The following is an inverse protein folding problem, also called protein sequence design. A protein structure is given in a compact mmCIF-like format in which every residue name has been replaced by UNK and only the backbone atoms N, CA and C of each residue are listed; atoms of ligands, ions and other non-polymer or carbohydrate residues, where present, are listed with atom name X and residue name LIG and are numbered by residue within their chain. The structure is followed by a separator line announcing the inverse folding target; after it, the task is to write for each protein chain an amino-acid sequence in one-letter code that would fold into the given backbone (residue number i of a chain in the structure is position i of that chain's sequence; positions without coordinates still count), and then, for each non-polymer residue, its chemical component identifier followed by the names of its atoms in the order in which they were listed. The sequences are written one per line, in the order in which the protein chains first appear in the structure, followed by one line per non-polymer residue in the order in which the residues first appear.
data_IF_533284677197
#
_entry.id   IF_533284677197
#
_cell.length_a   1.000
_cell.length_b   1.000
_cell.length_c   1.000
_cell.angle_alpha   90.00
_cell.angle_beta   90.00
_cell.angle_gamma   90.00
#
_symmetry.space_group_name_H-M   'P 1'
#
loop_
_entity.id
_entity.type
_entity.pdbx_description
1 polymer ?
#
# COMPACT_ATOMS: atom_id res chain seq x y z
N UNK A 1 -8.32 -2.36 17.02
CA UNK A 1 -7.99 -2.38 15.45
C UNK A 1 -8.77 -1.40 15.00
N UNK A 2 -10.44 -1.22 14.93
CA UNK A 2 -11.33 -0.11 14.68
C UNK A 2 -10.67 1.49 14.63
N UNK A 3 -9.79 1.79 15.82
CA UNK A 3 -9.25 2.98 16.15
C UNK A 3 -7.61 3.52 15.38
N UNK A 4 -7.25 2.04 14.75
CA UNK A 4 -5.81 1.93 13.62
C UNK A 4 -6.47 2.32 12.23
N UNK A 5 -7.42 2.10 11.78
CA UNK A 5 -8.25 2.24 10.58
C UNK A 5 -8.11 3.88 10.01
N UNK A 6 -7.44 4.09 9.01
CA UNK A 6 -7.42 5.67 8.78
C UNK A 6 -7.96 5.73 7.80
N UNK A 7 -8.26 4.80 6.71
CA UNK A 7 -9.04 5.26 5.47
C UNK A 7 -9.69 3.75 4.94
N UNK A 8 -10.46 3.36 4.23
CA UNK A 8 -11.25 2.29 3.86
C UNK A 8 -12.10 2.23 2.57
N UNK A 9 -11.67 1.77 1.20
CA UNK A 9 -12.60 1.80 0.16
C UNK A 9 -12.90 0.00 -0.40
N UNK A 10 -13.61 0.27 -0.82
CA UNK A 10 -14.10 -1.01 -2.09
C UNK A 10 -13.73 -1.24 -3.10
N UNK A 11 -12.90 -1.61 -3.40
CA UNK A 11 -12.46 -1.68 -5.17
C UNK A 11 -12.50 -3.44 -5.47
N UNK A 12 -13.09 -3.60 -6.72
CA UNK A 12 -13.53 -4.62 -7.00
C UNK A 12 -14.36 -5.48 -6.35
N UNK A 13 -13.77 -6.67 -5.93
CA UNK A 13 -14.20 -7.72 -5.15
C UNK A 13 -13.85 -7.90 -3.63
N UNK A 14 -12.95 -6.61 -3.43
CA UNK A 14 -12.50 -6.82 -1.95
C UNK A 14 -12.53 -5.60 -1.41
N UNK A 15 -12.45 -5.26 0.05
CA UNK A 15 -12.53 -4.18 0.89
C UNK A 15 -11.06 -4.06 1.07
N UNK A 16 -10.58 -2.99 1.26
CA UNK A 16 -8.90 -2.36 1.32
C UNK A 16 -8.89 -1.42 2.28
N UNK A 17 -7.76 -1.02 3.06
CA UNK A 17 -7.96 -0.49 4.21
C UNK A 17 -6.27 -0.16 4.81
N UNK A 18 -6.19 1.31 4.36
CA UNK A 18 -5.21 1.74 5.43
C UNK A 18 -5.27 1.85 6.90
N UNK A 19 -3.96 1.25 7.64
CA UNK A 19 -3.88 1.09 8.61
C UNK A 19 -2.39 1.21 9.43
N UNK A 20 -2.71 1.96 10.52
CA UNK A 20 -1.67 2.01 11.25
C UNK A 20 -1.42 0.87 11.89
N UNK A 21 -0.02 0.55 11.89
CA UNK A 21 0.94 -0.51 13.06
C UNK A 21 1.81 0.30 13.90
N UNK A 22 2.39 -0.50 14.26
CA UNK A 22 3.49 0.57 15.75
C UNK A 22 4.44 0.34 15.30
N UNK A 23 4.82 0.12 13.51
CA UNK A 23 5.54 0.61 12.79
C UNK A 23 5.57 1.02 12.23
N UNK A 24 4.23 1.90 11.77
CA UNK A 24 4.15 2.64 10.73
C UNK A 24 2.88 2.33 9.85
N UNK A 25 2.30 2.73 8.70
CA UNK A 25 1.44 2.92 7.85
C UNK A 25 1.35 1.30 6.70
N UNK A 26 0.21 0.82 7.12
CA UNK A 26 0.14 -0.15 6.15
C UNK A 26 -1.44 -0.24 5.06
N UNK A 27 -1.01 -1.08 3.98
CA UNK A 27 -2.39 -1.16 3.22
C UNK A 27 -2.65 -2.84 3.33
N UNK A 28 -3.71 -2.83 3.82
CA UNK A 28 -4.57 -4.15 3.98
C UNK A 28 -5.49 -4.66 3.29
N UNK A 29 -5.83 -5.90 2.66
CA UNK A 29 -6.44 -6.50 2.03
C UNK A 29 -7.50 -7.37 2.98
N UNK A 30 -8.99 -7.18 3.05
CA UNK A 30 -10.05 -7.98 3.80
C UNK A 30 -10.08 -9.47 3.90
N UNK A 31 -10.12 -9.42 2.41
CA UNK A 31 -9.94 -10.89 1.55
C UNK A 31 -8.86 -11.59 1.54
N UNK A 32 -7.36 -11.17 1.74
CA UNK A 32 -6.20 -12.06 2.35
C UNK A 32 -6.23 -11.83 3.76
N UNK A 33 -6.71 -11.04 4.30
CA UNK A 33 -5.99 -10.79 5.57
C UNK A 33 -4.61 -10.42 5.57
N UNK A 34 -4.03 -9.77 4.32
CA UNK A 34 -2.56 -9.51 4.63
C UNK A 34 -2.00 -7.96 4.48
N UNK A 35 -1.28 -7.74 4.67
CA UNK A 35 -0.94 -6.09 4.73
C UNK A 35 0.49 -6.05 4.14
N UNK A 36 0.72 -4.87 3.32
CA UNK A 36 1.97 -4.32 3.13
C UNK A 36 2.11 -3.04 3.18
N UNK A 37 3.37 -2.86 3.76
CA UNK A 37 3.59 -1.19 4.16
C UNK A 37 3.98 -0.16 3.30
N UNK A 38 2.98 1.21 3.22
CA UNK A 38 2.89 1.96 1.78
C UNK A 38 4.34 2.32 1.23
N UNK A 39 5.66 2.71 1.97
CA UNK A 39 6.84 3.28 1.71
C UNK A 39 7.96 2.46 0.86
N UNK A 40 7.65 0.81 1.19
CA UNK A 40 8.27 0.09 0.46
C UNK A 40 7.26 -0.94 -0.43
N UNK A 41 6.07 -0.67 -0.62
CA UNK A 41 5.11 -1.36 -1.46
C UNK A 41 4.79 -1.07 -2.61
N UNK A 42 4.26 -1.99 -3.53
CA UNK A 42 4.24 -1.58 -5.01
C UNK A 42 2.86 -2.77 -5.78
N UNK A 43 2.40 -2.23 -6.71
CA UNK A 43 1.50 -3.37 -7.41
C UNK A 43 2.26 -3.57 -8.52
N UNK A 44 2.82 -5.22 -8.69
CA UNK A 44 3.45 -5.71 -9.54
C UNK A 44 2.87 -6.39 -10.25
N UNK A 45 2.77 -6.16 -11.69
CA UNK A 45 2.27 -7.46 -12.86
C UNK A 45 3.39 -8.56 -12.87
N UNK A 46 2.78 -9.86 -12.61
CA UNK A 46 3.66 -11.24 -12.33
C UNK A 46 3.58 -11.73 -14.05
N UNK A 47 4.30 -11.92 -14.58
CA UNK A 47 3.84 -12.91 -15.31
C UNK A 47 5.24 -14.18 -15.26
N UNK A 48 4.87 -15.60 -15.78
CA UNK A 48 5.34 -16.60 -15.15
C UNK A 48 6.77 -16.94 -15.03
N UNK A 49 7.41 -16.11 -15.87
CA UNK A 49 8.97 -16.51 -16.51
C UNK A 49 9.79 -15.27 -15.77
N UNK A 50 9.15 -14.09 -15.13
CA UNK A 50 10.04 -12.69 -15.02
C UNK A 50 10.51 -12.93 -13.38
N UNK A 51 10.32 -13.49 -12.28
CA UNK A 51 10.76 -13.12 -11.63
C UNK A 51 10.44 -14.59 -10.30
N UNK A 52 11.99 -15.37 -10.87
CA UNK A 52 12.32 -16.98 -9.79
C UNK A 52 12.36 -16.45 -8.31
N UNK A 53 12.86 -15.18 -7.95
CA UNK A 53 13.20 -14.73 -6.50
C UNK A 53 11.81 -14.65 -5.62
N UNK A 54 10.76 -14.41 -6.08
CA UNK A 54 9.46 -13.71 -5.55
C UNK A 54 9.52 -14.86 -4.31
N UNK A 55 8.60 -14.37 -3.53
CA UNK A 55 8.36 -15.49 -2.24
C UNK A 55 6.94 -14.99 -1.16
N UNK A 56 6.04 -15.44 -1.57
CA UNK A 56 5.47 -16.74 -1.88
C UNK A 56 5.40 -16.87 -3.51
N UNK A 57 6.02 -17.92 -3.98
CA UNK A 57 6.26 -18.24 -5.43
C UNK A 57 4.80 -17.59 -6.18
N UNK A 58 4.28 -17.09 -6.81
CA UNK A 58 2.99 -16.09 -7.15
C UNK A 58 2.25 -17.47 -8.07
N UNK A 59 1.06 -17.75 -8.42
CA UNK A 59 0.52 -18.29 -8.90
C UNK A 59 1.07 -18.84 -10.20
N UNK A 60 0.80 -19.74 -10.88
CA UNK A 60 1.59 -20.04 -12.33
C UNK A 60 0.73 -19.37 -13.85
N UNK A 61 -0.42 -18.66 -12.79
CA UNK A 61 -1.14 -17.56 -13.62
C UNK A 61 -0.47 -16.23 -13.99
N UNK A 62 -0.63 -15.51 -14.51
CA UNK A 62 -0.20 -13.86 -14.70
C UNK A 62 -1.02 -13.16 -13.96
N UNK A 63 -0.86 -12.24 -13.33
CA UNK A 63 -1.51 -11.26 -12.37
C UNK A 63 -0.93 -10.54 -11.68
N UNK A 64 -1.56 -9.42 -11.17
CA UNK A 64 -1.31 -8.55 -10.35
C UNK A 64 -1.12 -9.05 -8.71
N UNK A 65 -0.24 -8.45 -7.95
CA UNK A 65 -0.38 -8.72 -6.99
C UNK A 65 0.47 -7.51 -6.25
N UNK A 66 0.44 -7.02 -4.99
CA UNK A 66 0.45 -6.07 -3.87
C UNK A 66 1.84 -7.17 -2.96
N UNK A 67 3.12 -6.44 -3.46
CA UNK A 67 4.37 -6.72 -2.61
C UNK A 67 4.85 -6.28 -1.44
N UNK A 68 5.40 -6.85 -0.70
CA UNK A 68 6.15 -5.96 0.09
C UNK A 68 7.87 -6.04 -0.49
N UNK A 69 8.63 -4.72 -0.60
CA UNK A 69 9.77 -4.69 -1.18
C UNK A 69 9.38 -5.01 -3.01
N UNK A 70 11.08 -5.27 -3.46
CA UNK A 70 10.74 -5.88 -5.30
C UNK A 70 9.81 -6.85 -4.93
N UNK A 71 10.30 -8.03 -4.34
CA UNK A 71 9.88 -9.22 -4.51
C UNK A 71 8.77 -10.45 -3.55
N UNK A 72 8.33 -9.57 -2.38
CA UNK A 72 7.94 -10.41 -1.60
C UNK A 72 6.37 -9.92 -2.02
N UNK A 73 5.88 -11.01 -2.53
CA UNK A 73 4.46 -10.93 -3.10
C UNK A 73 3.55 -11.29 -1.72
N UNK A 74 2.21 -10.51 -1.55
CA UNK A 74 1.62 -10.49 -0.19
C UNK A 74 0.32 -10.75 -0.23
N UNK A 75 -0.27 -9.55 -1.40
CA UNK A 75 -1.56 -9.12 -1.58
C UNK A 75 -2.15 -9.79 -2.91
N UNK A 76 -2.64 -10.90 -3.23
CA UNK A 76 -3.44 -11.60 -4.61
C UNK A 76 -4.16 -10.56 -4.95
N UNK A 77 -3.73 -10.09 -6.31
CA UNK A 77 -5.00 -9.05 -7.26
C UNK A 77 -4.98 -10.04 -8.61
N UNK A 78 -5.11 -11.15 -8.81
CA UNK A 78 -5.02 -11.90 -9.77
C UNK A 78 -6.10 -11.88 -10.58
N UNK A 79 -7.15 -11.68 -9.88
CA UNK A 79 -8.71 -11.11 -10.22
C UNK A 79 -8.72 -9.85 -10.37
N UNK A 80 -8.04 -9.40 -10.58
CA UNK A 80 -8.12 -7.77 -10.54
C UNK A 80 -8.11 -6.95 -12.13
N UNK A 81 -9.04 -6.03 -12.47
CA UNK A 81 -9.43 -5.83 -13.73
C UNK A 81 -8.24 -4.94 -13.69
N UNK A 82 -7.47 -4.41 -14.54
CA UNK A 82 -6.58 -3.09 -15.08
C UNK A 82 -7.01 -1.89 -14.27
N UNK A 83 -8.55 -1.56 -14.55
CA UNK A 83 -9.44 -0.58 -14.00
C UNK A 83 -9.36 -0.22 -12.75
N UNK A 84 -9.58 -1.69 -12.00
CA UNK A 84 -9.21 -1.74 -10.39
C UNK A 84 -8.07 -1.58 -10.06
N UNK A 85 -7.32 -2.24 -10.78
CA UNK A 85 -5.85 -1.82 -9.87
C UNK A 85 -6.13 -0.27 -10.62
N UNK A 86 -5.80 0.41 -11.38
CA UNK A 86 -5.89 2.07 -11.31
C UNK A 86 -6.68 2.53 -10.39
N UNK A 87 -7.76 2.23 -10.04
CA UNK A 87 -8.20 2.94 -8.40
C UNK A 87 -7.57 2.36 -7.45
N UNK A 88 -7.12 1.20 -7.30
CA UNK A 88 -6.18 0.76 -6.02
C UNK A 88 -5.33 1.97 -5.99
N UNK A 89 -4.14 2.07 -7.12
CA UNK A 89 -3.18 2.81 -6.84
C UNK A 89 -3.70 4.05 -6.86
N UNK A 90 -4.75 5.25 -7.32
CA UNK A 90 -4.69 6.11 -7.03
C UNK A 90 -5.77 6.64 -5.65
N UNK A 91 -6.33 5.46 -5.45
CA UNK A 91 -7.20 6.03 -4.01
C UNK A 91 -6.26 5.07 -2.34
N UNK A 92 -5.08 4.97 -2.83
CA UNK A 92 -4.48 4.41 -1.98
C UNK A 92 -3.41 4.51 -2.00
N UNK A 93 -2.47 5.53 -3.40
CA UNK A 93 -1.24 5.67 -3.73
C UNK A 93 0.08 4.45 -3.45
N UNK A 94 -0.44 3.67 -4.26
CA UNK A 94 0.80 2.11 -4.57
C UNK A 94 1.04 2.71 -5.77
N UNK A 95 2.39 2.49 -5.96
CA UNK A 95 2.85 2.60 -7.87
C UNK A 95 2.53 1.14 -8.05
N UNK A 96 2.05 1.26 -9.22
CA UNK A 96 1.83 0.08 -9.96
C UNK A 96 3.55 0.14 -11.25
N UNK A 97 4.20 -1.45 -11.25
CA UNK A 97 4.90 -1.57 -11.81
C UNK A 97 4.30 -2.51 -12.95
N UNK A 98 4.82 -1.51 -14.57
CA UNK A 98 4.63 -2.54 -15.63
C UNK A 98 6.27 -2.61 -16.30
N UNK A 99 6.83 -2.69 -15.78
CA UNK A 99 8.14 -3.32 -16.49
C UNK A 99 9.37 -3.63 -15.23
N UNK A 100 10.35 -3.61 -16.14
CA UNK A 100 12.13 -3.86 -15.26
C UNK A 100 12.46 -2.43 -14.50
N UNK A 101 11.19 -1.09 -14.76
CA UNK A 101 12.30 -0.01 -14.09
C UNK A 101 11.41 0.01 -12.99
N UNK A 102 11.79 0.12 -11.61
CA UNK A 102 11.27 0.25 -10.59
C UNK A 102 11.55 1.74 -9.63
N UNK A 103 10.05 2.18 -9.38
CA UNK A 103 10.25 3.65 -9.08
C UNK A 103 11.38 3.83 -7.64
N UNK A 104 11.65 4.80 -7.24
CA UNK A 104 12.77 4.90 -6.19
C UNK A 104 11.97 5.50 -4.69
N UNK A 105 11.88 5.29 -3.94
CA UNK A 105 11.41 5.29 -2.86
C UNK A 105 10.98 6.68 -2.57
N UNK A 106 11.38 7.70 -2.64
CA UNK A 106 10.74 8.98 -2.84
C UNK A 106 9.53 8.82 -4.01
N UNK A 107 9.47 8.18 -5.06
CA UNK A 107 8.62 8.45 -5.92
C UNK A 107 7.36 7.59 -5.10
N UNK A 108 7.59 6.45 -4.65
CA UNK A 108 6.51 5.93 -4.63
C UNK A 108 5.65 6.14 -3.02
N UNK A 109 6.60 7.27 -2.01
CA UNK A 109 6.25 7.65 -1.20
C UNK A 109 5.01 8.78 -1.54
N UNK A 110 5.74 9.70 -2.59
CA UNK A 110 5.03 10.70 -3.12
C UNK A 110 3.35 10.52 -3.74
N UNK A 111 3.16 8.76 -3.95
CA UNK A 111 2.56 8.84 -4.65
C UNK A 111 1.27 8.30 -3.40
N UNK A 112 1.94 7.85 -2.28
CA UNK A 112 0.96 7.87 -1.11
C UNK A 112 0.58 8.91 -0.64
N UNK A 113 1.54 10.01 -0.66
CA UNK A 113 1.42 11.38 0.06
C UNK A 113 0.24 12.21 -0.98
N UNK A 114 -0.25 11.82 -2.45
CA UNK A 114 -0.69 12.55 -2.97
C UNK A 114 -2.27 11.78 -2.67
N UNK A 115 -2.28 10.72 -1.76
CA UNK A 115 -4.00 10.10 -2.09
C UNK A 115 -5.08 10.11 -1.13
N UNK A 116 -5.79 9.53 -1.78
CA UNK A 116 -7.13 9.94 -0.26
C UNK A 116 -6.93 9.34 0.78
N UNK A 117 -5.85 7.92 0.49
CA UNK A 117 -5.35 7.31 2.15
C UNK A 117 -4.88 8.11 2.55
N UNK A 118 -3.97 9.11 2.13
CA UNK A 118 -2.87 9.67 3.32
C UNK A 118 -4.23 11.05 3.74
N UNK A 119 -4.83 11.53 2.80
CA UNK A 119 -6.20 12.22 3.38
C UNK A 119 -6.61 11.94 4.44
N UNK A 120 -6.90 10.50 4.72
CA UNK A 120 -7.54 9.53 5.55
C UNK A 120 -6.67 10.03 6.42
N UNK A 121 -5.42 9.15 6.20
CA UNK A 121 -4.17 9.55 7.62
C UNK A 121 -4.21 10.60 8.34
N UNK A 122 -4.39 11.98 7.64
CA UNK A 122 -4.61 13.05 8.31
C UNK A 122 -5.63 13.25 9.56
N UNK A 123 -6.59 13.09 8.86
CA UNK A 123 -7.88 13.17 9.56
C UNK A 123 -7.88 11.71 10.76
N UNK A 124 -7.06 11.27 10.48
CA UNK A 124 -7.14 9.65 11.56
C UNK A 124 -5.84 10.16 12.79
N UNK A 125 -4.69 11.12 12.26
CA UNK A 125 -3.69 11.47 13.28
C UNK A 125 -4.60 13.08 14.16
N UNK A 126 -5.43 14.01 13.15
CA UNK A 126 -6.06 14.54 14.14
C UNK A 126 -7.10 14.47 14.95
N UNK A 127 -7.75 13.03 15.07
CA UNK A 127 -8.42 12.23 15.76
C UNK A 127 -7.49 11.53 17.04
N UNK A 128 -6.38 11.01 16.88
CA UNK A 128 -5.83 10.13 17.48
C UNK A 128 -4.72 10.35 17.70
N UNK A 129 -3.88 11.74 18.04
CA UNK A 129 -2.73 12.61 18.63
C UNK A 129 -1.73 11.25 19.06
N UNK A 130 -2.68 11.33 20.26
CA UNK A 130 -1.87 9.86 21.16
C UNK A 130 -1.68 8.80 20.57
N UNK A 131 -2.07 8.21 19.73
CA UNK A 131 -1.33 7.23 18.97
C UNK A 131 -0.72 7.10 17.92
N UNK A 132 -0.91 8.50 17.09
CA UNK A 132 -0.25 8.67 16.43
C UNK A 132 1.65 9.06 16.61
N UNK A 133 1.47 9.78 17.87
CA UNK A 133 3.05 10.40 18.68
C UNK A 133 3.67 8.58 18.34
N UNK A 134 2.89 7.64 19.23
CA UNK A 134 3.86 6.06 19.56
C UNK A 134 4.37 5.59 18.11
N UNK A 135 3.32 5.66 16.99
CA UNK A 135 3.41 4.88 15.91
C UNK A 135 4.62 5.16 15.40
N UNK A 136 5.54 4.31 14.62
CA UNK A 136 6.95 4.68 13.88
C UNK A 136 6.88 4.98 12.57
N UNK A 137 8.16 5.45 12.00
CA UNK A 137 7.99 5.99 10.77
C UNK A 137 9.36 4.89 10.09
N UNK A 138 8.91 3.88 10.02
CA UNK A 138 10.16 2.73 9.35
C UNK A 138 10.05 2.69 8.25
N UNK A 139 8.56 2.57 7.19
CA UNK A 139 8.05 1.97 6.09
C UNK A 139 7.71 3.34 5.18
N UNK A 140 7.46 4.30 5.64
CA UNK A 140 7.31 5.58 5.50
C UNK A 140 7.88 7.13 5.49
N UNK A 141 9.28 6.79 6.13
CA UNK A 141 9.87 8.08 6.71
C UNK A 141 9.57 9.06 6.28
N UNK A 142 9.23 9.86 7.47
CA UNK A 142 8.76 11.65 6.84
C UNK A 142 7.32 11.59 7.06
N UNK A 143 6.27 10.68 7.06
CA UNK A 143 4.86 10.83 6.83
C UNK A 143 4.17 11.70 8.50
N UNK A 144 5.07 12.19 9.49
CA UNK A 144 4.91 12.87 10.45
C UNK A 144 4.71 14.18 9.91
N UNK A 145 6.26 14.09 9.47
CA UNK A 145 6.91 15.47 9.05
C UNK A 145 5.45 15.98 8.02
N UNK A 146 5.03 15.11 6.53
CA UNK A 146 4.55 15.58 5.84
C UNK A 146 3.17 16.12 6.00
N UNK A 147 2.59 15.60 7.34
CA UNK A 147 1.47 16.19 8.17
C UNK A 147 1.15 17.53 8.62
N UNK A 148 2.62 18.51 8.23
CA UNK A 148 2.83 19.69 8.94
C UNK A 148 3.38 20.87 7.65
N UNK A 149 3.29 20.29 6.58
CA UNK A 149 3.13 20.36 5.60
C UNK A 149 2.30 20.98 4.50
N UNK A 150 1.08 20.22 4.92
CA UNK A 150 -0.25 20.22 4.07
C UNK A 150 -0.83 20.99 4.66
N UNK A 151 -0.92 22.65 5.08
CA UNK A 151 -1.77 23.29 6.07
C UNK A 151 -1.47 25.35 4.79
#
# INVERSE_FOLDING_TARGET
MKNRIFHTAAVGCDVFSGLMKDDGAYFFSKRSGDAVPYGESRIVWFSGDRWEHCRPRPRSVPGFWATKYASEARIDLHDFSRFSIDRLSSEFGLWVVEGVEFPSYSDMQACFYASPAFAGLRAWVKAHPRLAVDCGDTYCSGWKAQLLLAD
#
